data_IF_791528648172
#
_entry.id   IF_791528648172
#
_cell.length_a   1.000
_cell.length_b   1.000
_cell.length_c   1.000
_cell.angle_alpha   90.00
_cell.angle_beta   90.00
_cell.angle_gamma   90.00
#
_symmetry.space_group_name_H-M   'P 1'
#
loop_
_entity.id
_entity.type
_entity.pdbx_description
1 polymer ?
#
# COMPACT_ATOMS: atom_id res chain seq x y z
N UNK A 1 -30.34 20.94 -11.50
CA UNK A 1 -29.02 20.65 -11.20
C UNK A 1 -28.67 20.76 -9.20
N UNK A 2 -28.82 19.66 -9.45
CA UNK A 2 -28.39 19.38 -8.08
C UNK A 2 -27.28 18.38 -7.63
N UNK A 3 -26.10 19.21 -7.12
CA UNK A 3 -24.99 18.28 -6.89
C UNK A 3 -25.16 17.00 -5.73
N UNK A 4 -25.16 16.02 -5.59
CA UNK A 4 -24.82 15.77 -4.34
C UNK A 4 -23.79 14.66 -4.00
N UNK A 5 -22.71 15.29 -3.20
CA UNK A 5 -21.87 14.40 -2.15
C UNK A 5 -21.45 12.96 -2.75
N UNK A 6 -19.56 12.99 -3.26
CA UNK A 6 -19.27 12.21 -3.41
C UNK A 6 -19.00 11.67 -1.87
N UNK A 7 -19.80 10.02 -1.45
CA UNK A 7 -19.38 9.77 -0.16
C UNK A 7 -17.79 9.50 0.41
N UNK A 8 -17.47 10.48 1.02
CA UNK A 8 -16.27 9.78 1.99
C UNK A 8 -16.55 8.84 3.49
N UNK A 9 -16.76 7.38 2.64
CA UNK A 9 -17.03 6.24 3.76
C UNK A 9 -15.82 6.35 4.29
N UNK A 10 -15.89 6.13 6.06
CA UNK A 10 -14.76 5.95 6.64
C UNK A 10 -15.01 4.45 6.83
N UNK A 11 -13.86 4.31 5.58
CA UNK A 11 -13.46 2.92 5.55
C UNK A 11 -12.32 2.22 6.69
N UNK A 12 -12.88 1.44 6.97
CA UNK A 12 -11.93 0.75 8.48
C UNK A 12 -10.84 0.52 7.82
N UNK A 13 -9.32 1.18 8.00
CA UNK A 13 -8.26 0.73 6.91
C UNK A 13 -8.15 -0.73 7.23
N UNK A 14 -8.15 -1.45 5.63
CA UNK A 14 -8.54 -2.63 5.09
C UNK A 14 -6.87 -2.80 5.39
N UNK A 15 -6.33 -3.87 5.85
CA UNK A 15 -4.87 -4.26 6.27
C UNK A 15 -4.93 -5.65 6.06
N UNK A 16 -4.22 -5.79 4.86
CA UNK A 16 -4.30 -7.28 4.45
C UNK A 16 -2.72 -7.93 4.34
N UNK A 17 -2.14 -8.73 4.51
CA UNK A 17 -0.74 -9.67 4.50
C UNK A 17 -0.53 -9.49 3.58
N UNK A 18 0.76 -9.85 2.68
CA UNK A 18 1.33 -9.84 1.46
C UNK A 18 0.76 -10.64 0.81
N UNK A 19 0.37 -11.60 1.50
CA UNK A 19 -0.23 -13.07 0.30
C UNK A 19 -1.54 -12.02 -0.27
N UNK A 20 -2.05 -11.69 0.73
CA UNK A 20 -3.60 -11.55 0.43
C UNK A 20 -3.89 -10.30 -0.07
N UNK A 21 -2.54 -9.50 -0.33
CA UNK A 21 -2.59 -8.12 -0.82
C UNK A 21 -2.24 -8.48 -2.48
N UNK A 22 -1.62 -9.46 -3.15
CA UNK A 22 -1.62 -10.24 -3.90
C UNK A 22 -2.72 -10.56 -4.91
N UNK A 23 -3.37 -11.51 -4.04
CA UNK A 23 -4.30 -11.97 -4.37
C UNK A 23 -5.22 -11.20 -4.60
N UNK A 24 -5.30 -10.00 -4.24
CA UNK A 24 -6.55 -8.85 -4.48
C UNK A 24 -6.02 -8.10 -5.88
N UNK A 25 -4.44 -7.61 -6.03
CA UNK A 25 -4.14 -7.42 -6.66
C UNK A 25 -2.98 -8.08 -7.58
N UNK A 26 -3.73 -8.53 -9.00
CA UNK A 26 -3.01 -10.01 -9.31
C UNK A 26 -1.70 -8.82 -10.29
N UNK A 27 -1.85 -7.38 -10.38
CA UNK A 27 -0.53 -6.76 -10.78
C UNK A 27 0.66 -6.79 -10.27
N UNK A 28 0.54 -7.35 -8.54
CA UNK A 28 1.74 -7.53 -7.60
C UNK A 28 1.54 -8.52 -7.10
N UNK A 29 3.28 -8.66 -7.68
CA UNK A 29 3.96 -10.54 -7.10
C UNK A 29 4.36 -10.41 -5.91
N UNK A 30 4.67 -11.12 -5.27
CA UNK A 30 5.12 -11.56 -3.81
C UNK A 30 6.29 -11.13 -3.67
N UNK A 31 7.21 -11.64 -4.82
CA UNK A 31 8.43 -11.41 -4.85
C UNK A 31 8.73 -9.78 -5.34
N UNK A 32 8.09 -9.22 -5.70
CA UNK A 32 7.82 -7.92 -6.10
C UNK A 32 7.41 -7.03 -4.91
N UNK A 33 6.32 -7.29 -4.32
CA UNK A 33 5.87 -7.18 -2.76
C UNK A 33 7.22 -7.40 -1.59
N UNK A 34 7.80 -8.30 -1.87
CA UNK A 34 9.03 -8.72 -0.65
C UNK A 34 9.73 -7.21 -1.23
N UNK A 35 10.60 -7.27 -2.36
CA UNK A 35 11.67 -6.72 -2.85
C UNK A 35 11.30 -5.16 -2.01
N UNK A 36 10.67 -4.71 -2.53
CA UNK A 36 9.47 -3.04 -2.07
C UNK A 36 9.26 -3.09 -0.57
N UNK A 37 9.20 -4.28 0.39
CA UNK A 37 8.76 -4.28 1.94
C UNK A 37 10.79 -4.15 2.16
N UNK A 38 11.42 -4.81 2.02
CA UNK A 38 13.03 -5.01 2.07
C UNK A 38 13.79 -3.33 1.67
N UNK A 39 13.46 -2.69 0.83
CA UNK A 39 13.98 -1.29 0.63
C UNK A 39 12.98 -0.54 0.87
N UNK A 40 12.12 -0.59 1.70
CA UNK A 40 10.78 0.03 2.38
C UNK A 40 11.18 1.75 2.97
N UNK A 41 12.88 1.63 3.13
CA UNK A 41 13.25 2.83 3.85
C UNK A 41 13.40 4.03 2.75
N UNK A 42 14.47 3.27 1.86
CA UNK A 42 14.74 3.70 0.38
C UNK A 42 13.50 4.17 -0.53
N UNK A 43 12.86 3.44 -0.47
CA UNK A 43 11.66 4.06 -1.52
C UNK A 43 10.82 4.96 -1.09
N UNK A 44 10.67 4.93 0.63
CA UNK A 44 9.59 5.74 1.29
C UNK A 44 8.38 5.20 1.20
N UNK A 45 8.62 3.36 1.51
CA UNK A 45 7.32 2.80 1.53
C UNK A 45 6.92 2.85 3.14
N UNK A 46 7.81 2.77 3.62
CA UNK A 46 8.25 3.05 5.48
C UNK A 46 7.83 4.52 5.84
N UNK A 47 7.93 5.30 5.91
CA UNK A 47 7.53 7.00 5.58
C UNK A 47 6.29 7.15 5.48
N UNK A 48 5.55 6.06 4.08
CA UNK A 48 3.92 6.48 3.54
C UNK A 48 3.07 5.88 4.37
N UNK A 49 3.67 4.88 5.73
CA UNK A 49 2.68 4.19 6.59
C UNK A 49 1.89 3.21 6.17
N UNK A 50 2.33 2.71 4.72
CA UNK A 50 1.86 1.74 4.27
C UNK A 50 2.02 0.74 4.59
N UNK A 51 3.28 0.17 5.41
CA UNK A 51 3.91 -0.76 5.62
C UNK A 51 3.21 -0.53 7.49
N UNK A 52 2.79 -1.89 7.87
CA UNK A 52 2.64 -1.82 9.56
C UNK A 52 3.39 -3.06 10.14
N UNK A 53 4.08 -3.19 11.02
CA UNK A 53 5.23 -4.17 11.60
C UNK A 53 4.39 -4.62 13.15
N UNK A 54 3.84 -5.54 12.75
CA UNK A 54 3.38 -6.43 13.91
C UNK A 54 3.52 -7.59 14.71
N UNK A 55 5.17 -7.64 15.33
CA UNK A 55 5.78 -8.55 15.75
C UNK A 55 6.36 -9.22 14.99
N UNK A 56 6.51 -10.60 14.28
CA UNK A 56 6.67 -11.20 13.39
C UNK A 56 5.72 -11.16 11.73
N UNK A 57 4.59 -10.19 11.70
CA UNK A 57 3.64 -10.24 11.06
C UNK A 57 4.14 -9.12 10.39
N UNK A 58 4.00 -8.54 9.06
CA UNK A 58 3.61 -7.67 8.24
C UNK A 58 2.47 -7.24 7.60
N UNK A 59 1.65 -6.48 8.01
CA UNK A 59 1.01 -6.07 7.26
C UNK A 59 0.73 -4.88 6.47
N UNK A 60 -0.31 -4.52 5.28
CA UNK A 60 -0.18 -3.64 4.28
C UNK A 60 -1.41 -2.69 4.64
N UNK A 61 -1.57 -1.92 4.82
CA UNK A 61 -2.33 -0.52 4.65
C UNK A 61 -2.43 0.06 3.14
N UNK A 62 -3.75 -1.29 2.45
CA UNK A 62 -4.28 -0.77 0.93
C UNK A 62 -4.35 0.80 0.99
N UNK A 63 -5.13 1.49 1.43
CA UNK A 63 -5.05 2.86 1.03
C UNK A 63 -3.93 3.29 0.55
N UNK A 64 -3.36 3.41 1.73
CA UNK A 64 -1.52 4.48 1.99
C UNK A 64 -0.79 3.36 1.04
N UNK A 65 -1.07 2.41 0.72
CA UNK A 65 0.16 1.50 -0.19
C UNK A 65 -0.17 2.49 -1.60
N UNK A 66 -1.50 1.97 -1.69
CA UNK A 66 -1.70 2.95 -3.26
C UNK A 66 -1.53 4.34 -3.35
N UNK A 67 -1.99 5.41 -2.44
CA UNK A 67 -1.17 6.50 -2.34
C UNK A 67 0.08 6.74 -2.56
N UNK A 68 0.68 6.02 -1.82
CA UNK A 68 2.17 5.71 -2.37
C UNK A 68 2.48 5.89 -3.61
N UNK A 69 1.76 4.91 -4.16
CA UNK A 69 2.04 4.25 -5.67
C UNK A 69 1.64 5.74 -6.14
N UNK A 70 0.86 6.35 -6.03
CA UNK A 70 0.29 7.23 -6.84
C UNK A 70 1.07 8.69 -6.84
N UNK A 71 1.85 8.80 -5.51
CA UNK A 71 2.87 9.72 -4.97
C UNK A 71 3.96 9.76 -6.19
N UNK A 72 4.48 8.67 -6.77
CA UNK A 72 5.66 8.31 -7.56
C UNK A 72 6.25 7.87 -6.77
N UNK A 73 7.23 6.72 -6.95
CA UNK A 73 7.77 5.54 -5.71
C UNK A 73 9.28 6.48 -5.92
N UNK A 74 10.15 6.75 -4.77
CA UNK A 74 11.43 7.42 -4.63
C UNK A 74 12.41 6.35 -5.19
N UNK A 75 12.64 5.86 -6.53
CA UNK A 75 13.64 4.94 -6.78
C UNK A 75 13.25 4.08 -8.32
N UNK A 76 11.74 4.28 -8.49
CA UNK A 76 11.54 3.84 -9.65
C UNK A 76 12.79 4.50 -10.68
N UNK A 77 13.39 4.00 -11.48
CA UNK A 77 13.94 4.19 -12.80
C UNK A 77 13.11 5.10 -13.17
N UNK A 78 13.95 6.63 -14.13
CA UNK A 78 13.37 7.59 -14.76
C UNK A 78 13.33 6.60 -16.20
#
# INVERSE_FOLDING_TARGET
MTTEAVETETSSPSFSTPKQFCEKNPWETIGGLRHKIFYSKDNGLEESGAIIRVGRKILINDPKYFSWIESGQKGGAR
#
